data_IF_696208441749
#
_entry.id   IF_696208441749
#
_cell.length_a   1.000
_cell.length_b   1.000
_cell.length_c   1.000
_cell.angle_alpha   90.00
_cell.angle_beta   90.00
_cell.angle_gamma   90.00
#
_symmetry.space_group_name_H-M   'P 1'
#
loop_
_entity.id
_entity.type
_entity.pdbx_description
1 polymer ?
#
# COMPACT_ATOMS: atom_id res chain seq x y z
N UNK A 1 -40.17 7.63 -42.59
CA UNK A 1 -39.14 7.10 -42.53
C UNK A 1 -38.29 8.54 -41.75
N UNK A 2 -38.98 9.33 -41.69
CA UNK A 2 -38.37 10.75 -41.30
C UNK A 2 -38.40 10.89 -39.56
N UNK A 3 -39.59 10.20 -39.13
CA UNK A 3 -40.21 10.86 -37.44
C UNK A 3 -39.04 9.80 -36.88
N UNK A 4 -38.54 8.25 -37.32
CA UNK A 4 -37.61 8.13 -36.25
C UNK A 4 -35.92 8.42 -35.90
N UNK A 5 -36.17 9.30 -36.76
CA UNK A 5 -34.41 9.77 -37.04
C UNK A 5 -34.48 11.09 -35.65
N UNK A 6 -35.59 11.50 -35.53
CA UNK A 6 -36.21 12.44 -34.37
C UNK A 6 -35.68 12.25 -33.12
N UNK A 7 -35.79 10.71 -32.60
CA UNK A 7 -36.00 9.87 -31.44
C UNK A 7 -34.42 9.63 -31.12
N UNK A 8 -32.82 9.40 -31.95
CA UNK A 8 -31.95 8.86 -31.75
C UNK A 8 -31.47 10.38 -31.49
N UNK A 9 -31.68 11.60 -31.79
CA UNK A 9 -30.46 12.52 -31.06
C UNK A 9 -30.95 12.85 -29.53
N UNK A 10 -32.00 12.60 -29.27
CA UNK A 10 -32.20 13.14 -27.54
C UNK A 10 -31.66 11.69 -26.72
N UNK A 11 -31.75 10.40 -27.44
CA UNK A 11 -31.30 9.58 -26.61
C UNK A 11 -29.09 9.81 -26.32
N UNK A 12 -28.97 10.54 -27.39
CA UNK A 12 -27.47 10.84 -27.29
C UNK A 12 -26.61 12.12 -26.15
N UNK A 13 -27.96 13.34 -26.42
CA UNK A 13 -27.80 14.29 -25.44
C UNK A 13 -27.38 13.94 -23.74
N UNK A 14 -28.41 12.70 -23.80
CA UNK A 14 -28.62 11.85 -22.24
C UNK A 14 -27.44 11.39 -21.83
N UNK A 15 -26.96 10.48 -23.14
CA UNK A 15 -25.58 9.79 -22.78
C UNK A 15 -24.27 10.38 -22.67
N UNK A 16 -24.05 11.98 -23.35
CA UNK A 16 -23.16 12.52 -23.10
C UNK A 16 -22.99 13.36 -21.90
N UNK A 17 -24.75 13.47 -21.29
CA UNK A 17 -24.03 14.24 -19.74
C UNK A 17 -24.09 13.69 -18.92
N UNK A 18 -24.49 12.13 -18.97
CA UNK A 18 -24.23 11.28 -18.15
C UNK A 18 -22.71 10.68 -17.87
N UNK A 19 -22.12 10.94 -19.31
CA UNK A 19 -20.39 10.35 -19.54
C UNK A 19 -20.24 12.19 -19.40
N UNK A 20 -20.19 13.29 -19.38
CA UNK A 20 -19.42 14.20 -18.60
C UNK A 20 -19.83 14.30 -17.12
N UNK A 21 -21.14 13.89 -16.45
CA UNK A 21 -21.18 13.63 -14.89
C UNK A 21 -20.74 12.67 -14.41
N UNK A 22 -19.76 11.76 -15.58
CA UNK A 22 -19.38 10.62 -14.87
C UNK A 22 -17.83 11.12 -14.60
N UNK A 23 -17.50 11.95 -15.31
CA UNK A 23 -16.14 12.37 -15.68
C UNK A 23 -15.41 13.35 -14.51
N UNK A 24 -16.89 14.37 -14.32
CA UNK A 24 -16.56 15.29 -13.38
C UNK A 24 -16.45 14.60 -11.68
N UNK A 25 -17.62 13.98 -11.61
CA UNK A 25 -17.63 12.68 -10.75
C UNK A 25 -16.55 11.56 -10.48
N UNK A 26 -16.10 11.68 -11.26
CA UNK A 26 -14.39 10.57 -11.42
C UNK A 26 -13.58 11.46 -10.37
N UNK A 27 -13.43 13.22 -10.83
CA UNK A 27 -12.26 14.36 -10.26
C UNK A 27 -12.43 14.36 -8.78
N UNK A 28 -13.71 14.92 -8.39
CA UNK A 28 -14.11 14.80 -7.29
C UNK A 28 -14.19 13.67 -6.18
N UNK A 29 -14.15 12.49 -6.82
CA UNK A 29 -14.24 11.35 -5.47
C UNK A 29 -13.05 10.96 -5.08
N UNK A 30 -11.82 11.06 -5.72
CA UNK A 30 -10.79 10.83 -4.88
C UNK A 30 -10.84 11.89 -3.91
N UNK A 31 -11.36 13.21 -3.36
CA UNK A 31 -11.77 14.30 -2.96
C UNK A 31 -12.45 13.98 -1.66
N UNK A 32 -13.53 13.53 -2.19
CA UNK A 32 -14.61 13.07 -1.33
C UNK A 32 -14.83 12.05 -0.28
N UNK A 33 -13.59 10.89 -0.94
CA UNK A 33 -13.05 9.86 0.13
C UNK A 33 -12.23 9.79 0.81
N UNK A 34 -11.27 11.07 0.82
CA UNK A 34 -9.96 11.57 1.62
C UNK A 34 -10.64 12.62 2.82
N UNK A 35 -11.70 13.20 2.44
CA UNK A 35 -12.36 13.84 3.71
C UNK A 35 -13.48 13.13 4.35
N UNK A 36 -13.63 11.69 4.06
CA UNK A 36 -14.34 10.93 4.11
C UNK A 36 -13.61 10.40 5.59
N UNK A 37 -12.58 9.76 4.99
CA UNK A 37 -11.63 8.94 5.67
C UNK A 37 -10.86 9.75 6.87
N UNK A 38 -10.89 11.31 6.56
CA UNK A 38 -10.17 12.36 7.29
C UNK A 38 -11.13 12.05 8.54
N UNK A 39 -12.49 12.21 8.48
CA UNK A 39 -13.65 12.46 9.41
C UNK A 39 -13.13 10.99 9.87
N UNK A 40 -13.55 9.84 9.44
CA UNK A 40 -13.39 8.80 10.12
C UNK A 40 -12.27 8.40 11.20
N UNK A 41 -11.34 8.61 10.51
CA UNK A 41 -10.26 8.52 11.20
C UNK A 41 -10.02 9.80 12.87
N UNK A 42 -10.72 10.52 12.75
CA UNK A 42 -10.72 11.64 13.84
C UNK A 42 -11.64 10.92 14.65
N UNK A 43 -13.02 10.24 14.51
CA UNK A 43 -13.64 9.09 15.24
C UNK A 43 -12.95 8.42 15.78
N UNK A 44 -12.23 7.73 14.71
CA UNK A 44 -11.57 5.78 15.30
C UNK A 44 -10.55 6.07 15.85
N UNK A 45 -9.16 7.13 15.75
CA UNK A 45 -7.97 7.20 16.97
C UNK A 45 -8.29 7.03 18.20
N UNK A 46 -9.30 8.08 19.01
CA UNK A 46 -9.64 8.28 20.05
C UNK A 46 -9.82 7.14 21.00
N UNK A 47 -10.20 6.06 20.16
CA UNK A 47 -10.49 4.85 21.04
C UNK A 47 -9.36 3.79 20.55
N UNK A 48 -8.45 3.80 20.05
CA UNK A 48 -7.33 3.17 19.59
C UNK A 48 -5.94 3.36 20.20
N UNK A 49 -6.07 2.84 21.65
CA UNK A 49 -5.31 2.91 22.31
C UNK A 49 -4.01 2.18 22.57
N UNK A 50 -4.38 0.79 22.34
CA UNK A 50 -3.28 -0.40 22.69
C UNK A 50 -2.68 -1.01 21.06
N UNK A 51 -1.89 -2.07 21.52
CA UNK A 51 -1.05 -2.90 20.79
C UNK A 51 0.47 -1.56 20.18
N UNK A 52 0.62 -1.98 18.67
CA UNK A 52 1.63 -1.13 18.71
C UNK A 52 0.76 0.70 18.71
N UNK A 53 0.30 0.89 18.99
CA UNK A 53 -0.15 2.47 18.38
C UNK A 53 0.25 3.10 20.29
N UNK A 54 0.05 2.24 21.09
CA UNK A 54 1.02 2.43 22.26
C UNK A 54 2.25 2.99 22.90
N UNK A 55 2.61 2.36 21.75
CA UNK A 55 4.49 2.69 21.51
C UNK A 55 4.38 3.79 20.73
N UNK A 56 3.73 3.88 19.64
CA UNK A 56 4.00 5.28 18.65
C UNK A 56 3.70 6.73 19.50
N UNK A 57 2.37 6.78 20.29
CA UNK A 57 1.94 7.54 21.37
C UNK A 57 3.09 7.79 21.96
N UNK A 58 3.39 7.00 22.77
CA UNK A 58 4.59 7.13 23.66
C UNK A 58 5.60 8.08 23.15
N UNK A 59 6.49 7.51 21.75
CA UNK A 59 6.82 7.78 20.84
C UNK A 59 6.77 9.79 20.46
N UNK A 60 5.69 9.92 20.01
CA UNK A 60 5.16 10.99 19.63
C UNK A 60 5.17 12.10 21.02
N UNK A 61 5.11 11.53 21.94
CA UNK A 61 4.83 12.82 22.84
C UNK A 61 5.90 12.74 23.80
N UNK A 62 6.67 12.11 23.78
CA UNK A 62 8.41 12.34 24.57
C UNK A 62 9.08 13.39 23.40
N UNK A 63 9.06 13.07 22.19
CA UNK A 63 9.79 13.58 21.34
C UNK A 63 9.85 15.02 21.55
N UNK A 64 8.87 14.99 21.70
CA UNK A 64 8.80 16.95 21.95
C UNK A 64 9.63 18.10 22.74
N UNK A 65 10.68 18.39 22.15
CA UNK A 65 11.31 19.00 23.17
C UNK A 65 12.76 18.32 22.96
N UNK A 66 12.96 17.07 22.83
CA UNK A 66 14.28 16.08 22.46
C UNK A 66 15.16 16.88 21.41
N UNK A 67 16.19 16.77 22.18
CA UNK A 67 17.52 17.01 20.95
C UNK A 67 18.03 16.09 19.64
N UNK A 68 17.67 16.25 19.00
CA UNK A 68 17.33 15.57 17.32
C UNK A 68 18.56 14.24 17.38
N UNK A 69 19.70 14.07 18.09
CA UNK A 69 20.19 12.88 18.42
C UNK A 69 19.94 11.51 19.91
N UNK A 70 19.02 12.80 20.45
CA UNK A 70 18.73 11.68 21.68
C UNK A 70 17.20 11.36 21.11
N UNK A 71 17.04 12.27 20.62
CA UNK A 71 15.15 11.47 19.99
C UNK A 71 14.97 10.55 19.13
N UNK A 72 16.96 10.39 18.54
CA UNK A 72 16.89 9.42 17.15
C UNK A 72 17.36 7.74 17.87
N UNK A 73 17.87 8.41 19.11
CA UNK A 73 18.41 6.82 20.00
C UNK A 73 16.95 6.48 20.15
N UNK A 74 16.34 7.38 21.13
CA UNK A 74 15.13 7.27 21.60
C UNK A 74 14.21 6.34 20.54
N UNK A 75 13.80 7.12 19.30
CA UNK A 75 12.96 6.58 18.24
C UNK A 75 13.58 4.68 18.26
N UNK A 76 14.70 4.21 18.04
CA UNK A 76 14.86 3.65 17.99
C UNK A 76 14.92 2.63 18.95
N UNK A 77 15.23 2.60 20.69
CA UNK A 77 14.87 1.64 21.66
C UNK A 77 13.09 1.83 21.54
N UNK A 78 12.74 2.27 21.05
CA UNK A 78 11.11 2.16 21.65
C UNK A 78 10.06 1.30 20.31
N UNK A 79 11.18 1.61 18.89
CA UNK A 79 9.87 1.32 18.67
C UNK A 79 10.99 0.51 17.45
N UNK A 80 11.75 0.12 17.65
CA UNK A 80 12.27 -1.26 17.56
C UNK A 80 12.89 -0.84 16.17
N UNK A 81 12.97 0.45 15.80
CA UNK A 81 13.80 0.34 13.91
C UNK A 81 14.37 1.46 13.87
N UNK A 82 15.40 2.08 12.95
CA UNK A 82 15.80 3.23 12.83
C UNK A 82 15.48 4.03 11.43
N UNK A 83 13.63 3.39 10.77
CA UNK A 83 13.71 3.95 9.56
C UNK A 83 13.46 5.97 9.63
N UNK A 84 14.20 6.73 8.83
CA UNK A 84 14.74 7.93 9.15
C UNK A 84 13.70 9.43 8.66
N UNK A 85 12.96 8.32 7.88
CA UNK A 85 11.53 9.67 7.24
C UNK A 85 10.43 9.44 8.07
N UNK A 86 10.16 8.41 8.48
CA UNK A 86 9.17 8.26 9.78
C UNK A 86 9.56 8.64 10.80
N UNK A 87 10.86 9.03 11.16
CA UNK A 87 11.18 9.75 12.48
C UNK A 87 11.26 10.89 12.34
N UNK A 88 12.19 11.90 10.72
CA UNK A 88 11.73 13.49 10.65
C UNK A 88 10.37 13.89 10.95
N UNK A 89 9.63 13.21 10.58
CA UNK A 89 7.72 13.15 10.34
C UNK A 89 7.78 13.29 11.33
N UNK A 90 7.57 12.48 12.42
CA UNK A 90 7.05 12.39 13.94
C UNK A 90 7.91 13.75 14.49
N UNK A 91 9.11 13.79 14.32
CA UNK A 91 9.89 14.42 15.31
C UNK A 91 9.81 16.33 14.91
N UNK A 92 9.37 16.65 13.51
CA UNK A 92 9.28 17.84 12.92
C UNK A 92 7.99 18.33 12.78
N UNK A 93 6.77 17.65 13.11
CA UNK A 93 5.44 17.92 13.68
C UNK A 93 4.88 17.93 15.15
N UNK A 94 5.22 17.06 15.42
CA UNK A 94 4.75 16.58 17.32
C UNK A 94 4.84 17.68 17.95
N UNK A 95 5.82 18.91 17.97
CA UNK A 95 5.69 20.17 18.59
C UNK A 95 4.72 20.96 17.98
N UNK A 96 3.55 20.87 17.06
CA UNK A 96 3.35 21.56 16.40
C UNK A 96 1.32 20.92 16.04
N UNK A 97 0.81 20.09 15.96
CA UNK A 97 0.28 18.92 16.17
C UNK A 97 0.07 18.10 17.06
N UNK A 98 -1.55 17.90 17.14
CA UNK A 98 -1.87 17.05 17.55
C UNK A 98 -1.74 15.43 17.11
N UNK A 99 -1.20 13.88 17.51
CA UNK A 99 -0.98 12.64 16.81
C UNK A 99 -2.15 12.68 16.12
N UNK A 100 -3.12 11.98 16.59
CA UNK A 100 -4.46 11.44 16.09
C UNK A 100 -4.47 13.07 14.54
N UNK A 101 -4.75 13.92 14.59
CA UNK A 101 -4.88 15.17 13.65
C UNK A 101 -3.90 14.88 12.45
N UNK A 102 -2.43 14.87 12.82
CA UNK A 102 -1.42 14.57 11.83
C UNK A 102 -1.43 13.33 10.80
N UNK A 103 -2.16 12.34 11.53
CA UNK A 103 -2.21 11.06 11.12
C UNK A 103 -3.44 10.69 10.14
N UNK A 104 -4.53 11.23 11.04
CA UNK A 104 -6.07 12.00 10.49
C UNK A 104 -5.41 12.33 8.91
N UNK A 105 -4.58 13.56 9.13
CA UNK A 105 -4.12 14.18 7.41
C UNK A 105 -3.89 12.99 6.72
N UNK A 106 -2.43 12.44 7.01
CA UNK A 106 -1.90 11.21 6.55
C UNK A 106 -2.78 10.41 5.61
N UNK A 107 -3.67 9.72 6.75
CA UNK A 107 -5.44 8.90 6.23
C UNK A 107 -5.39 9.25 5.21
N UNK A 108 -5.97 10.77 5.13
CA UNK A 108 -6.59 11.90 4.12
C UNK A 108 -5.81 11.19 2.64
N UNK A 109 -4.57 11.45 2.74
CA UNK A 109 -3.68 12.10 1.81
C UNK A 109 -3.44 11.01 0.82
N UNK A 110 -3.45 9.97 1.80
CA UNK A 110 -3.37 8.17 1.38
C UNK A 110 -4.62 7.61 0.55
N UNK A 111 -5.51 8.18 1.31
CA UNK A 111 -7.11 7.32 0.47
C UNK A 111 -6.91 8.14 -0.71
N UNK A 112 -6.95 9.75 -0.80
CA UNK A 112 -7.24 10.46 -2.12
C UNK A 112 -5.87 9.98 -3.32
N UNK A 113 -4.45 9.61 -3.04
CA UNK A 113 -3.77 9.20 -3.87
C UNK A 113 -4.36 7.78 -4.37
N UNK A 114 -5.13 6.66 -3.20
CA UNK A 114 -5.54 5.68 -3.27
C UNK A 114 -6.55 5.29 -4.77
N UNK A 115 -7.50 6.24 -4.03
CA UNK A 115 -8.87 6.58 -4.61
C UNK A 115 -8.84 6.99 -6.42
N UNK A 116 -7.44 7.91 -6.40
CA UNK A 116 -7.02 8.47 -7.64
C UNK A 116 -6.42 7.65 -8.51
N UNK A 117 -5.64 6.94 -8.01
CA UNK A 117 -5.11 5.56 -8.44
C UNK A 117 -6.54 4.47 -9.13
N UNK A 118 -7.51 4.20 -8.27
CA UNK A 118 -8.27 3.75 -8.62
C UNK A 118 -9.36 3.61 -9.57
N UNK A 119 -9.75 5.18 -9.48
CA UNK A 119 -10.20 5.72 -11.00
C UNK A 119 -9.76 6.12 -11.66
N UNK A 120 -8.31 6.29 -12.01
CA UNK A 120 -7.62 6.23 -13.41
C UNK A 120 -7.28 4.81 -14.16
N UNK A 121 -7.83 3.78 -13.26
CA UNK A 121 -7.35 2.67 -13.78
C UNK A 121 -9.30 2.38 -14.45
N UNK A 122 -10.21 3.33 -14.21
CA UNK A 122 -11.83 3.34 -14.98
C UNK A 122 -12.39 2.11 -13.98
N UNK A 123 -12.38 1.84 -12.89
CA UNK A 123 -12.99 0.71 -11.98
C UNK A 123 -14.05 1.43 -11.75
N UNK A 124 -15.53 0.34 -11.74
CA UNK A 124 -16.57 0.58 -11.51
C UNK A 124 -16.72 1.38 -9.86
N UNK A 125 -17.90 2.34 -9.85
CA UNK A 125 -17.57 3.20 -8.34
C UNK A 125 -18.07 2.23 -7.29
N UNK A 126 -18.98 1.29 -7.35
CA UNK A 126 -19.01 0.66 -6.16
C UNK A 126 -18.28 -0.71 -5.58
N UNK A 127 -16.90 -1.14 -6.73
CA UNK A 127 -15.64 -1.48 -6.29
C UNK A 127 -14.62 -0.21 -5.72
N UNK A 128 -15.34 0.89 -5.36
CA UNK A 128 -14.21 1.97 -4.75
C UNK A 128 -14.20 1.90 -3.28
N UNK A 129 -15.64 1.64 -2.35
CA UNK A 129 -15.85 1.50 -1.16
C UNK A 129 -15.03 -0.19 -0.65
N UNK A 130 -15.25 -0.83 -1.81
CA UNK A 130 -14.56 -2.11 -1.30
C UNK A 130 -13.20 -2.15 -1.26
N UNK A 131 -12.69 -1.25 -1.67
CA UNK A 131 -10.62 -0.84 -2.25
C UNK A 131 -10.51 -0.05 -0.56
N UNK A 132 -11.24 1.09 -0.56
CA UNK A 132 -11.33 1.47 0.86
C UNK A 132 -10.81 1.25 1.72
N UNK A 133 -12.43 0.62 2.20
CA UNK A 133 -12.77 -0.09 3.53
C UNK A 133 -12.41 -1.22 3.78
N UNK A 134 -11.43 -1.82 2.86
CA UNK A 134 -10.97 -3.40 3.06
C UNK A 134 -10.10 -3.58 3.83
N UNK A 135 -9.99 -4.59 5.20
CA UNK A 135 -9.62 -5.03 5.98
C UNK A 135 -8.21 -4.79 6.24
N UNK A 136 -7.12 -4.85 5.21
CA UNK A 136 -5.79 -3.86 4.59
C UNK A 136 -5.56 -2.72 4.41
N UNK A 137 -6.76 -2.10 3.79
CA UNK A 137 -6.58 -0.75 3.71
C UNK A 137 -7.04 -0.24 5.34
N UNK A 138 -7.97 -0.30 6.05
CA UNK A 138 -8.32 -0.30 7.52
C UNK A 138 -6.74 -0.33 8.17
N UNK A 139 -5.93 -1.60 8.32
CA UNK A 139 -4.71 -1.99 9.05
C UNK A 139 -3.84 -0.59 8.21
N UNK A 140 -3.67 -0.43 7.30
CA UNK A 140 -2.90 0.85 6.97
C UNK A 140 -3.55 1.68 7.39
N UNK A 141 -4.56 2.46 7.55
CA UNK A 141 -4.76 3.75 8.04
C UNK A 141 -4.81 3.83 9.46
N UNK A 142 -4.50 2.59 10.14
CA UNK A 142 -4.62 2.66 11.72
C UNK A 142 -3.30 2.14 12.11
N UNK A 143 -3.52 1.34 12.84
CA UNK A 143 -1.56 0.32 13.35
C UNK A 143 -0.55 0.54 12.47
N UNK A 144 -0.51 0.76 11.29
CA UNK A 144 0.56 0.47 10.53
C UNK A 144 0.90 1.85 10.22
N UNK A 145 1.84 2.78 11.09
CA UNK A 145 2.19 4.19 10.72
C UNK A 145 3.53 4.45 9.80
N UNK A 146 4.40 3.36 10.01
CA UNK A 146 4.97 3.30 9.62
C UNK A 146 5.02 3.11 7.68
N UNK A 147 4.80 2.36 7.76
CA UNK A 147 4.17 1.40 6.80
C UNK A 147 2.89 2.27 5.90
N UNK A 148 2.22 3.24 6.46
CA UNK A 148 1.24 3.92 5.37
C UNK A 148 1.94 5.13 5.01
N UNK A 149 3.12 5.39 5.74
CA UNK A 149 3.94 6.41 4.97
C UNK A 149 4.59 6.01 3.97
N UNK A 150 4.85 5.18 3.79
CA UNK A 150 5.93 3.95 2.61
C UNK A 150 4.95 3.97 1.87
N UNK A 151 3.89 3.45 2.20
CA UNK A 151 2.50 3.37 0.56
C UNK A 151 2.43 4.64 0.44
N UNK A 152 2.32 5.58 1.02
CA UNK A 152 2.21 7.06 0.36
C UNK A 152 3.44 7.33 -0.36
N UNK A 153 4.37 7.39 0.04
CA UNK A 153 5.63 7.54 -1.28
C UNK A 153 5.64 6.96 -2.60
N UNK A 154 5.68 5.49 -2.02
CA UNK A 154 5.51 4.46 -3.04
C UNK A 154 4.27 5.12 -3.90
N UNK A 155 3.03 5.03 -4.28
CA UNK A 155 1.92 5.66 -4.69
C UNK A 155 2.19 6.66 -4.98
N UNK A 156 2.86 7.92 -4.79
CA UNK A 156 2.77 9.03 -5.22
C UNK A 156 4.11 8.84 -6.46
N UNK A 157 5.18 7.99 -5.84
CA UNK A 157 5.80 7.85 -6.75
C UNK A 157 5.39 7.34 -8.04
N UNK A 158 4.69 6.34 -8.60
CA UNK A 158 3.86 5.93 -9.19
C UNK A 158 3.35 6.79 -10.26
N UNK A 159 2.87 7.78 -9.76
CA UNK A 159 2.10 9.05 -10.86
C UNK A 159 3.43 9.66 -11.73
N UNK A 160 5.11 9.93 -10.87
CA UNK A 160 5.72 10.54 -11.07
C UNK A 160 6.27 9.78 -12.31
N UNK A 161 7.04 10.85 -13.48
CA UNK A 161 8.14 10.37 -14.25
C UNK A 161 9.45 10.41 -14.13
N UNK A 162 10.65 10.11 -14.57
CA UNK A 162 11.87 10.12 -14.35
C UNK A 162 12.51 10.10 -13.14
N UNK A 163 13.65 10.91 -12.51
CA UNK A 163 14.69 10.91 -11.33
C UNK A 163 13.17 10.96 -10.45
N UNK A 164 12.47 11.88 -10.34
CA UNK A 164 11.47 11.93 -9.20
C UNK A 164 10.94 11.22 -8.60
N UNK A 165 10.65 9.82 -9.62
CA UNK A 165 9.85 8.86 -9.24
C UNK A 165 10.96 7.99 -8.36
N UNK A 166 12.31 8.13 -8.63
CA UNK A 166 13.06 7.06 -7.55
C UNK A 166 13.25 7.93 -6.15
N UNK A 167 12.99 9.35 -6.34
CA UNK A 167 13.34 9.84 -5.23
C UNK A 167 12.29 9.43 -4.03
N UNK A 168 11.10 9.43 -4.68
CA UNK A 168 9.76 9.11 -3.90
C UNK A 168 9.51 7.80 -3.45
N UNK A 169 10.31 6.89 -4.33
CA UNK A 169 10.42 5.01 -3.83
C UNK A 169 11.51 5.17 -2.97
N UNK A 170 12.21 5.96 -2.81
CA UNK A 170 13.72 5.60 -2.27
C UNK A 170 13.36 6.39 -0.81
N UNK A 171 12.59 7.27 -1.24
CA UNK A 171 11.99 7.87 0.32
C UNK A 171 10.79 6.33 0.97
N UNK A 172 9.92 6.11 0.41
CA UNK A 172 9.00 4.57 0.44
C UNK A 172 10.00 4.06 1.16
N UNK A 173 11.25 3.36 0.98
CA UNK A 173 12.40 2.91 1.17
C UNK A 173 12.93 2.81 2.43
N UNK A 174 13.26 4.01 2.71
CA UNK A 174 13.39 4.71 3.64
C UNK A 174 12.48 5.13 4.86
N UNK A 175 11.48 5.19 4.43
CA UNK A 175 10.26 5.11 5.73
C UNK A 175 10.19 3.39 6.21
N UNK A 176 10.34 3.20 5.19
CA UNK A 176 10.16 1.50 5.76
C UNK A 176 10.61 0.51 4.53
N UNK A 177 11.44 -0.41 5.22
CA UNK A 177 12.83 -1.34 4.29
C UNK A 177 11.64 -2.52 3.66
N UNK A 178 10.93 -2.84 4.07
CA UNK A 178 9.83 -4.40 3.48
C UNK A 178 9.43 -3.65 1.91
N UNK A 179 9.08 -2.18 2.22
CA UNK A 179 8.25 -1.50 1.10
C UNK A 179 9.59 -1.71 -0.52
N UNK A 180 10.47 -2.20 -0.25
CA UNK A 180 11.49 -2.63 -1.47
C UNK A 180 10.87 -3.73 -2.08
N UNK A 181 10.09 -4.83 -1.55
CA UNK A 181 9.61 -5.77 -2.42
C UNK A 181 8.34 -5.07 -3.31
N UNK A 182 7.74 -4.19 -2.64
CA UNK A 182 6.91 -3.28 -3.49
C UNK A 182 7.10 -2.72 -4.72
N UNK A 183 8.49 -2.34 -4.73
CA UNK A 183 9.74 -1.47 -5.89
C UNK A 183 9.69 -2.31 -6.58
N UNK A 184 10.33 -3.40 -6.47
CA UNK A 184 10.57 -4.97 -6.74
C UNK A 184 9.43 -5.29 -7.64
N UNK A 185 8.54 -5.57 -7.11
CA UNK A 185 6.82 -6.17 -8.12
C UNK A 185 6.70 -4.78 -8.94
N UNK A 186 6.55 -3.41 -8.96
CA UNK A 186 6.39 -2.51 -9.79
C UNK A 186 7.47 -2.77 -11.12
N UNK A 187 8.62 -3.20 -10.71
CA UNK A 187 9.55 -3.11 -11.79
C UNK A 187 9.73 -4.99 -12.23
N UNK A 188 8.70 -5.42 -12.19
CA UNK A 188 8.85 -6.37 -12.80
C UNK A 188 9.07 -6.52 -14.27
N UNK A 189 8.32 -5.86 -14.98
CA UNK A 189 8.27 -5.68 -16.14
C UNK A 189 9.81 -5.35 -17.17
N UNK A 190 10.10 -4.25 -16.13
CA UNK A 190 11.74 -3.65 -16.68
C UNK A 190 12.57 -5.22 -16.53
N UNK A 191 12.37 -6.03 -15.80
CA UNK A 191 12.67 -7.12 -15.15
C UNK A 191 12.82 -8.05 -16.64
N UNK A 192 12.30 -8.34 -16.44
CA UNK A 192 11.48 -9.00 -17.49
C UNK A 192 12.32 -8.87 -19.31
N UNK A 193 12.05 -7.46 -19.46
CA UNK A 193 12.74 -7.17 -20.77
C UNK A 193 14.09 -7.12 -20.37
N UNK A 194 14.68 -6.93 -19.27
CA UNK A 194 16.27 -7.07 -19.20
C UNK A 194 16.83 -8.41 -19.33
N UNK A 195 15.72 -9.61 -19.09
CA UNK A 195 16.24 -10.99 -19.11
C UNK A 195 16.44 -11.48 -20.40
N UNK A 196 15.10 -10.93 -21.01
CA UNK A 196 15.08 -11.27 -22.34
C UNK A 196 16.11 -10.68 -23.28
N UNK A 197 16.50 -9.15 -23.28
CA UNK A 197 17.37 -8.67 -23.81
C UNK A 197 18.84 -9.40 -23.44
N UNK A 198 19.04 -9.63 -23.00
CA UNK A 198 20.20 -10.48 -21.54
C UNK A 198 20.59 -12.27 -22.63
N UNK A 199 19.27 -12.23 -22.50
CA UNK A 199 19.36 -13.49 -23.40
C UNK A 199 19.64 -13.71 -24.65
N UNK A 200 19.78 -12.59 -25.67
CA UNK A 200 19.65 -12.18 -27.11
C UNK A 200 20.92 -11.82 -27.21
N UNK A 201 21.52 -11.00 -26.15
CA UNK A 201 23.36 -10.73 -26.09
C UNK A 201 23.32 -9.29 -26.38
N UNK A 202 21.82 -8.71 -26.25
CA UNK A 202 21.68 -7.08 -25.98
C UNK A 202 21.93 -6.49 -24.56
N UNK A 203 23.17 -5.48 -24.78
CA UNK A 203 22.75 -4.74 -23.49
C UNK A 203 22.41 -3.50 -23.91
N UNK A 204 20.96 -3.39 -23.21
CA UNK A 204 20.64 -1.77 -23.58
C UNK A 204 20.95 -1.08 -22.36
N UNK A 205 20.92 0.44 -22.39
CA UNK A 205 21.57 1.13 -21.32
C UNK A 205 20.64 1.37 -20.34
N UNK A 206 19.78 0.61 -20.52
CA UNK A 206 18.64 0.70 -19.70
C UNK A 206 19.39 -0.66 -18.39
N UNK A 207 19.94 -1.79 -18.71
CA UNK A 207 20.58 -2.83 -18.67
C UNK A 207 21.88 -2.39 -17.70
N UNK A 208 22.23 -1.30 -17.58
CA UNK A 208 23.66 -0.71 -16.85
C UNK A 208 22.76 -0.18 -15.77
N UNK A 209 21.91 0.90 -15.86
CA UNK A 209 21.05 1.17 -14.90
C UNK A 209 20.54 0.33 -13.42
N UNK A 210 20.33 -0.88 -14.16
CA UNK A 210 19.57 -2.28 -13.37
C UNK A 210 20.83 -2.65 -12.37
N UNK A 211 21.91 -2.82 -13.18
CA UNK A 211 22.71 -3.30 -12.96
C UNK A 211 23.61 -2.12 -11.27
N UNK A 212 23.31 -1.13 -11.88
CA UNK A 212 23.70 -0.03 -11.04
C UNK A 212 22.75 0.22 -9.49
N UNK A 213 21.57 -0.22 -10.11
CA UNK A 213 20.75 -0.56 -8.61
C UNK A 213 20.79 -1.70 -8.06
N UNK A 214 21.02 -2.54 -8.29
CA UNK A 214 21.21 -4.03 -8.16
C UNK A 214 22.66 -4.04 -7.35
N UNK A 215 23.56 -3.33 -7.44
CA UNK A 215 25.28 -3.02 -6.71
C UNK A 215 24.90 -2.82 -5.60
N UNK A 216 24.15 -1.43 -5.67
CA UNK A 216 23.89 -0.29 -4.26
C UNK A 216 22.54 -0.90 -3.47
N UNK A 217 21.96 -1.82 -3.63
CA UNK A 217 21.16 -3.13 -2.96
C UNK A 217 22.11 -3.57 -2.39
N UNK A 218 22.81 -4.69 -3.13
CA UNK A 218 24.04 -5.11 -2.38
C UNK A 218 24.39 -4.66 -1.27
N UNK A 219 25.23 -3.56 -1.72
CA UNK A 219 25.86 -2.38 -0.92
C UNK A 219 25.05 -2.43 0.46
N UNK A 220 23.56 -1.75 0.29
CA UNK A 220 23.06 -1.73 1.60
C UNK A 220 22.65 -3.04 1.99
N UNK A 221 22.34 -4.03 1.75
CA UNK A 221 22.00 -5.30 2.32
C UNK A 221 23.62 -5.50 3.05
N UNK A 222 25.00 -5.25 3.00
CA UNK A 222 25.93 -6.00 3.31
C UNK A 222 26.32 -4.68 4.28
N UNK A 223 25.96 -3.39 4.20
CA UNK A 223 25.53 -2.62 5.32
C UNK A 223 24.31 -2.60 6.46
N UNK A 224 23.53 -3.41 6.29
CA UNK A 224 22.36 -3.98 6.87
C UNK A 224 22.41 -4.85 7.35
N UNK A 225 23.54 -5.61 7.07
CA UNK A 225 23.00 -7.67 7.01
C UNK A 225 23.07 -7.90 8.69
N UNK A 226 23.52 -6.86 9.68
CA UNK A 226 23.40 -7.16 10.77
C UNK A 226 22.08 -7.25 11.61
N UNK A 227 21.32 -6.20 11.24
CA UNK A 227 19.80 -5.80 11.39
C UNK A 227 19.42 -6.41 10.68
N UNK A 228 19.53 -6.86 9.59
CA UNK A 228 18.48 -7.82 8.79
C UNK A 228 18.39 -9.39 9.26
N UNK A 229 19.72 -10.24 9.82
CA UNK A 229 19.86 -11.17 10.64
C UNK A 229 19.31 -11.53 11.70
N UNK A 230 19.46 -10.15 12.52
CA UNK A 230 18.59 -9.82 14.25
C UNK A 230 16.93 -10.59 13.63
N UNK A 231 16.71 -9.67 13.11
CA UNK A 231 15.04 -9.95 12.44
C UNK A 231 14.41 -10.95 11.95
N UNK A 232 15.41 -11.22 11.19
CA UNK A 232 15.00 -12.79 10.57
C UNK A 232 15.36 -13.68 11.33
N UNK A 233 15.99 -13.69 12.39
CA UNK A 233 16.58 -14.68 13.67
C UNK A 233 14.85 -14.89 14.23
N UNK A 234 14.18 -13.46 14.64
CA UNK A 234 13.23 -13.33 15.46
C UNK A 234 12.30 -13.99 14.97
N UNK A 235 12.16 -13.37 12.87
CA UNK A 235 10.70 -13.63 12.05
C UNK A 235 11.08 -15.24 11.82
N UNK A 236 12.17 -16.10 11.85
CA UNK A 236 12.01 -17.82 11.93
C UNK A 236 10.78 -18.60 12.54
N UNK A 237 10.69 -18.18 13.54
CA UNK A 237 9.76 -18.48 14.64
C UNK A 237 8.28 -18.55 14.41
N UNK A 238 7.99 -17.18 14.02
CA UNK A 238 7.17 -16.66 12.93
C UNK A 238 6.52 -17.72 11.61
N UNK A 239 7.85 -17.95 10.87
CA UNK A 239 7.92 -18.03 9.39
C UNK A 239 7.50 -19.94 8.98
N UNK A 240 7.76 -20.33 7.51
CA UNK A 240 7.45 -21.28 7.89
C UNK A 240 6.07 -21.75 6.64
N UNK A 241 5.84 -22.85 6.25
CA UNK A 241 4.75 -23.18 5.60
C UNK A 241 3.45 -22.57 5.37
N UNK A 242 3.34 -22.06 6.72
CA UNK A 242 1.95 -21.89 6.40
C UNK A 242 1.79 -19.99 6.46
N UNK A 243 2.72 -19.17 6.66
CA UNK A 243 3.15 -17.88 6.06
C UNK A 243 2.91 -18.10 4.63
N UNK A 244 3.14 -18.73 3.69
CA UNK A 244 3.36 -18.81 2.29
C UNK A 244 2.06 -19.31 1.85
N UNK A 245 1.08 -19.46 2.42
CA UNK A 245 -0.48 -20.06 1.68
C UNK A 245 -1.04 -18.72 1.31
N UNK A 246 -1.36 -17.82 2.20
CA UNK A 246 -2.00 -16.46 1.93
C UNK A 246 -1.17 -15.83 0.44
N UNK A 247 -0.23 -15.44 0.31
CA UNK A 247 0.72 -15.14 -0.67
C UNK A 247 0.39 -16.07 -1.62
N UNK A 248 0.78 -17.22 -1.66
CA UNK A 248 0.20 -18.28 -3.06
C UNK A 248 -0.62 -18.01 -3.42
N UNK A 249 -2.13 -17.95 -2.45
CA UNK A 249 -3.32 -17.48 -3.19
C UNK A 249 -3.65 -16.64 -3.75
N UNK A 250 -3.13 -15.43 -3.16
CA UNK A 250 -3.17 -13.90 -3.64
C UNK A 250 -2.27 -14.12 -5.06
N UNK A 251 -1.71 -14.82 -5.11
CA UNK A 251 -0.56 -15.30 -6.40
C UNK A 251 -0.75 -15.81 -7.26
N UNK A 252 -1.82 -16.89 -7.22
CA UNK A 252 -2.65 -17.83 -8.05
C UNK A 252 -4.19 -16.69 -8.94
N UNK A 253 -4.41 -16.14 -7.91
CA UNK A 253 -5.46 -15.15 -8.10
C UNK A 253 -5.12 -13.92 -9.38
N UNK A 254 -3.89 -13.60 -8.59
CA UNK A 254 -3.70 -12.32 -9.56
C UNK A 254 -3.43 -13.37 -10.83
N UNK A 255 -2.62 -14.13 -11.10
CA UNK A 255 -2.16 -14.95 -12.19
C UNK A 255 -3.46 -15.00 -13.20
N UNK A 256 -4.58 -15.51 -12.50
CA UNK A 256 -5.60 -15.50 -12.90
C UNK A 256 -6.15 -14.32 -13.74
N UNK A 257 -6.10 -13.29 -12.99
CA UNK A 257 -7.02 -11.96 -13.46
C UNK A 257 -5.47 -11.71 -14.28
N UNK A 258 -4.49 -11.95 -14.91
CA UNK A 258 -3.55 -10.64 -15.43
C UNK A 258 -3.59 -11.33 -16.79
N UNK A 259 -4.93 -12.30 -17.15
CA UNK A 259 -4.85 -12.69 -18.58
C UNK A 259 -3.66 -12.92 -19.51
N UNK A 260 -3.06 -12.41 -19.76
CA UNK A 260 -2.66 -12.24 -21.17
C UNK A 260 -0.72 -11.78 -20.47
N UNK A 261 -1.00 -11.55 -19.31
CA UNK A 261 0.06 -10.60 -18.28
C UNK A 261 0.63 -11.90 -17.35
N UNK A 262 0.47 -12.91 -17.69
CA UNK A 262 0.79 -14.05 -16.21
C UNK A 262 2.15 -14.53 -15.76
N UNK A 263 2.94 -14.66 -16.74
CA UNK A 263 4.52 -14.29 -16.32
C UNK A 263 4.63 -13.02 -15.62
N UNK A 264 3.99 -11.33 -16.19
CA UNK A 264 4.73 -10.74 -14.98
C UNK A 264 3.63 -10.58 -13.80
N UNK A 265 2.76 -10.87 -13.78
CA UNK A 265 2.14 -11.30 -12.71
C UNK A 265 2.98 -11.96 -11.30
N UNK A 266 3.40 -13.48 -12.41
CA UNK A 266 3.82 -14.24 -11.47
C UNK A 266 5.68 -13.76 -10.82
N UNK A 267 5.86 -12.96 -12.04
CA UNK A 267 7.25 -12.80 -11.54
C UNK A 267 7.36 -11.62 -10.19
N UNK A 268 5.93 -10.58 -10.34
CA UNK A 268 6.05 -9.62 -9.56
C UNK A 268 5.75 -10.15 -7.98
N UNK A 269 4.62 -11.19 -8.21
CA UNK A 269 4.19 -11.86 -7.01
C UNK A 269 5.38 -12.78 -5.80
N UNK A 270 6.38 -13.31 -6.85
CA UNK A 270 7.36 -14.41 -6.44
C UNK A 270 8.31 -13.94 -4.77
N UNK A 271 8.96 -12.48 -5.05
CA UNK A 271 9.40 -12.06 -4.26
C UNK A 271 8.56 -11.85 -2.62
N UNK A 272 7.28 -11.72 -3.17
CA UNK A 272 6.49 -11.87 -2.04
C UNK A 272 6.27 -13.21 -1.23
N UNK A 273 6.21 -13.90 -1.81
CA UNK A 273 5.95 -15.36 -1.88
C UNK A 273 7.14 -15.71 -0.89
N UNK A 274 8.37 -16.09 -1.43
CA UNK A 274 9.65 -16.00 -0.98
C UNK A 274 9.82 -15.54 0.12
N UNK A 275 9.30 -14.17 0.17
CA UNK A 275 10.12 -13.43 1.78
C UNK A 275 8.80 -13.75 2.70
N UNK A 276 7.86 -14.15 2.79
CA UNK A 276 6.94 -14.37 3.42
C UNK A 276 7.07 -16.14 3.75
N UNK A 277 8.20 -17.03 4.06
CA UNK A 277 8.57 -18.19 4.25
C UNK A 277 9.52 -17.62 5.36
N UNK A 278 10.20 -16.31 4.94
CA UNK A 278 11.08 -16.23 6.16
C UNK A 278 10.71 -15.04 7.57
N UNK A 279 9.66 -14.07 6.68
CA UNK A 279 9.40 -13.12 7.83
C UNK A 279 8.17 -13.38 8.11
N UNK A 280 7.47 -14.18 7.81
CA UNK A 280 5.95 -14.19 8.20
C UNK A 280 5.29 -13.43 7.24
N UNK A 281 3.79 -13.58 7.91
CA UNK A 281 2.75 -13.41 6.58
C UNK A 281 2.10 -11.97 6.84
N UNK A 282 1.98 -11.09 7.70
CA UNK A 282 0.95 -10.00 8.24
C UNK A 282 1.37 -9.03 7.05
N UNK A 283 2.64 -8.56 7.09
CA UNK A 283 2.94 -7.45 6.01
C UNK A 283 3.22 -7.60 4.81
N UNK A 284 3.49 -9.02 4.64
CA UNK A 284 3.61 -9.22 3.09
C UNK A 284 2.31 -9.89 2.76
N UNK A 285 1.41 -10.38 3.13
CA UNK A 285 -0.19 -10.41 2.87
C UNK A 285 -0.86 -8.75 2.65
N UNK A 286 -0.37 -7.97 2.95
CA UNK A 286 -0.71 -6.35 2.69
C UNK A 286 -0.39 -6.15 1.04
N UNK A 287 0.86 -6.46 1.36
CA UNK A 287 1.81 -6.07 0.15
C UNK A 287 1.23 -7.15 -1.37
N UNK A 288 0.94 -8.59 -1.01
CA UNK A 288 0.48 -9.28 -1.93
C UNK A 288 -1.11 -9.18 -2.20
N UNK A 289 -1.91 -8.50 -1.38
CA UNK A 289 -3.21 -7.84 -1.88
C UNK A 289 -2.95 -6.97 -2.71
N UNK A 290 -1.99 -5.72 -2.38
CA UNK A 290 -1.39 -4.60 -3.58
C UNK A 290 -1.45 -5.16 -4.95
N UNK A 291 -0.44 -5.84 -5.00
CA UNK A 291 -0.43 -6.51 -6.29
C UNK A 291 -1.45 -7.46 -6.82
N UNK A 292 -1.94 -8.08 -6.26
CA UNK A 292 -3.35 -9.01 -6.60
C UNK A 292 -4.62 -7.64 -6.93
N UNK A 293 -4.62 -6.61 -6.45
CA UNK A 293 -5.58 -5.70 -6.91
C UNK A 293 -5.21 -4.88 -8.15
N UNK A 294 -3.76 -4.38 -8.46
CA UNK A 294 -3.13 -4.18 -9.38
C UNK A 294 -3.41 -4.35 -10.64
N UNK A 295 -3.14 -5.82 -10.81
CA UNK A 295 -3.45 -6.93 -11.81
C UNK A 295 -5.22 -7.33 -11.91
N UNK A 296 -6.23 -7.15 -11.10
CA UNK A 296 -7.23 -7.56 -11.12
C UNK A 296 -8.40 -6.50 -10.83
N UNK A 297 -8.00 -5.20 -10.86
CA UNK A 297 -8.68 -4.17 -10.97
C UNK A 297 -8.75 -3.80 -12.41
N UNK A 298 -7.75 -4.17 -13.33
CA UNK A 298 -7.86 -3.70 -14.71
C UNK A 298 -8.63 -5.00 -15.65
N UNK A 299 -8.43 -5.83 -14.85
CA UNK A 299 -9.66 -6.65 -15.69
C UNK A 299 -11.54 -6.67 -15.22
N UNK A 300 -12.03 -6.25 -16.25
CA UNK A 300 -13.70 -5.84 -16.02
C UNK A 300 -13.91 -4.89 -15.34
N UNK A 301 -12.97 -3.76 -15.23
CA UNK A 301 -12.90 -2.03 -14.18
C UNK A 301 -12.82 -2.71 -12.83
N UNK A 302 -12.33 -3.88 -12.51
CA UNK A 302 -12.54 -4.15 -10.93
C UNK A 302 -13.74 -5.22 -10.58
N UNK A 303 -14.78 -5.12 -11.36
CA UNK A 303 -15.91 -5.99 -11.55
C UNK A 303 -16.01 -7.45 -11.95
N UNK A 304 -14.66 -7.96 -11.10
CA UNK A 304 -14.60 -10.00 -11.32
C UNK A 304 -14.47 -10.25 -10.46
N UNK A 305 -14.95 -11.73 -10.78
CA UNK A 305 -15.37 -12.38 -9.21
C UNK A 305 -14.76 -12.28 -8.57
N UNK A 306 -12.77 -12.21 -8.36
CA UNK A 306 -11.97 -12.97 -7.03
C UNK A 306 -12.07 -11.30 -6.25
N UNK A 307 -12.38 -10.59 -7.54
CA UNK A 307 -11.83 -9.10 -6.55
C UNK A 307 -13.60 -8.69 -5.40
N UNK A 308 -14.59 -9.37 -6.25
CA UNK A 308 -16.08 -8.84 -5.02
C UNK A 308 -16.28 -9.80 -4.23
N UNK A 309 -15.21 -11.18 -4.49
CA UNK A 309 -15.37 -12.28 -2.93
C UNK A 309 -14.21 -11.60 -2.33
N UNK A 310 -12.83 -11.37 -2.38
CA UNK A 310 -12.15 -11.32 -2.22
C UNK A 310 -12.45 -9.77 -0.84
N UNK A 311 -12.94 -8.71 -1.77
CA UNK A 311 -13.54 -7.67 -1.30
C UNK A 311 -14.15 -7.71 0.09
N UNK A 312 -15.08 -8.33 -0.46
CA UNK A 312 -16.46 -8.87 0.66
C UNK A 312 -15.71 -10.07 1.59
N UNK A 313 -14.98 -10.61 1.52
CA UNK A 313 -14.57 -11.02 3.01
C UNK A 313 -13.71 -10.18 3.75
N UNK A 314 -12.67 -9.01 2.95
CA UNK A 314 -12.04 -8.08 4.16
C UNK A 314 -12.40 -7.11 4.25
N UNK A 315 -13.55 -6.73 3.83
CA UNK A 315 -14.93 -5.90 4.29
C UNK A 315 -15.17 -6.00 5.56
N UNK A 316 -16.01 -7.38 5.69
CA UNK A 316 -16.41 -8.04 6.87
C UNK A 316 -15.25 -8.32 7.95
N UNK A 317 -14.18 -8.48 7.62
CA UNK A 317 -12.88 -8.68 8.59
C UNK A 317 -12.45 -7.17 9.24
N UNK A 318 -12.78 -6.02 8.14
CA UNK A 318 -12.43 -4.78 7.80
C UNK A 318 -13.42 -5.00 9.70
N UNK A 319 -14.97 -4.55 9.60
CA UNK A 319 -15.79 -4.96 10.62
C UNK A 319 -15.25 -5.22 11.93
N UNK A 320 -15.25 -6.38 12.01
CA UNK A 320 -14.50 -6.78 13.27
C UNK A 320 -13.01 -6.39 14.03
N UNK A 321 -12.33 -5.66 13.01
CA UNK A 321 -11.14 -4.96 13.24
C UNK A 321 -11.47 -3.80 14.02
N UNK A 322 -12.64 -3.37 13.29
CA UNK A 322 -13.30 -1.90 13.34
C UNK A 322 -13.54 -1.98 15.28
N UNK A 323 -14.78 -2.91 15.08
CA UNK A 323 -15.23 -3.25 16.49
C UNK A 323 -14.11 -3.59 17.71
N UNK A 324 -12.94 -4.28 17.41
CA UNK A 324 -11.66 -4.99 18.26
C UNK A 324 -11.37 -3.48 19.05
N UNK A 325 -11.64 -2.53 17.52
CA UNK A 325 -10.47 -1.24 18.59
C UNK A 325 -11.44 -0.31 19.21
N UNK A 326 -12.87 -0.14 18.94
CA UNK A 326 -13.87 0.72 19.97
C UNK A 326 -13.90 -0.33 21.20
N UNK A 327 -13.85 -1.35 21.19
CA UNK A 327 -14.60 -2.21 22.56
C UNK A 327 -13.20 -2.31 23.06
N UNK A 328 -12.28 -2.84 22.57
CA UNK A 328 -10.90 -3.38 23.44
C UNK A 328 -9.98 -1.98 23.19
N UNK A 329 -9.54 -0.94 22.37
CA UNK A 329 -8.81 -0.42 21.99
C UNK A 329 -7.55 -0.88 21.49
N UNK A 330 -7.79 -2.14 20.72
CA UNK A 330 -6.72 -2.80 19.95
C UNK A 330 -7.86 -4.06 19.03
N UNK A 331 -7.91 -3.50 17.53
CA UNK A 331 -7.97 -4.09 16.29
C UNK A 331 -7.61 -5.32 16.07
N UNK A 332 -6.45 -5.50 16.86
CA UNK A 332 -6.06 -7.30 16.32
C UNK A 332 -6.91 -8.09 18.09
N UNK A 333 -7.21 -7.62 19.08
CA UNK A 333 -7.99 -8.20 20.39
C UNK A 333 -8.66 -9.13 19.72
N UNK A 334 -8.37 -10.31 19.91
CA UNK A 334 -9.19 -11.69 19.49
C UNK A 334 -10.79 -11.48 20.18
N UNK A 335 -11.97 -11.03 19.69
CA UNK A 335 -13.27 -11.45 19.91
C UNK A 335 -13.85 -13.39 19.86
N UNK A 336 -13.47 -13.16 21.36
CA UNK A 336 -14.11 -14.63 21.49
C UNK A 336 -16.03 -14.32 21.68
N UNK A 337 -16.18 -14.83 20.13
CA UNK A 337 -17.23 -15.50 19.87
C UNK A 337 -17.70 -16.64 20.34
#
# INVERSE_FOLDING_TARGET
MTDRMKGLKSAGAASELIFACFFVLGRLQPALYAILIFAFSMIVFPYYEGGDQEHYRGFYDAVSGMPLSEAYDYYASALGSREPVYFFLVYGFSPYLEKDFLFSLINALLAFVVVSWVVSNRVRFYIVPLVVFNFYALVLFFPAERLKLAVLLFMIGCFWRGWVRYFFWGGAIFSHTQTILLVLSAQSRRVISLFVSLMRGKVDGGGVFLVLIAVLLCVFVFFMRGHIFDKLEFYMEFGGVGAVIKPLILSGLTAYCASGRRLESLISSLPLVVVSFFVGDERIVIFSYFVFLYFALNRNRGANIPVVLTGGYFLVKGVFFLIGIIEYGDGFAELVF
#
